data_IF_233672251697
#
_entry.id   IF_233672251697
#
_cell.length_a   1.000
_cell.length_b   1.000
_cell.length_c   1.000
_cell.angle_alpha   90.00
_cell.angle_beta   90.00
_cell.angle_gamma   90.00
#
_symmetry.space_group_name_H-M   'P 1'
#
loop_
_entity.id
_entity.type
_entity.pdbx_description
1 polymer ?
#
# COMPACT_ATOMS: atom_id res chain seq x y z
N UNK A 1 16.69 10.86 13.22
CA UNK A 1 15.33 10.95 14.30
C UNK A 1 15.02 12.06 15.07
N UNK A 2 14.04 12.80 15.62
CA UNK A 2 14.47 13.78 16.44
C UNK A 2 12.71 14.17 17.74
N UNK A 3 13.39 13.49 18.73
CA UNK A 3 12.30 13.39 19.51
C UNK A 3 11.39 14.80 19.62
N UNK A 4 11.98 16.11 19.92
CA UNK A 4 12.45 17.19 20.22
C UNK A 4 11.31 17.80 18.89
N UNK A 5 11.56 17.72 17.66
CA UNK A 5 10.53 17.56 16.81
C UNK A 5 9.43 17.14 16.53
N UNK A 6 9.03 16.12 16.92
CA UNK A 6 8.04 15.61 17.35
C UNK A 6 7.30 15.90 18.17
N UNK A 7 7.56 16.26 19.25
CA UNK A 7 7.26 16.92 20.28
C UNK A 7 6.41 18.27 19.74
N UNK A 8 7.01 18.77 19.49
CA UNK A 8 6.34 20.18 18.75
C UNK A 8 5.52 20.01 17.48
N UNK A 9 6.07 18.99 16.79
CA UNK A 9 4.39 18.55 15.67
C UNK A 9 3.63 18.19 16.16
N UNK A 10 3.36 17.43 17.41
CA UNK A 10 2.45 16.83 17.73
C UNK A 10 1.86 18.16 19.24
N UNK A 11 2.38 18.67 19.65
CA UNK A 11 2.02 19.75 20.58
C UNK A 11 1.32 20.69 19.57
N UNK A 12 1.70 21.27 18.37
CA UNK A 12 1.18 22.01 17.18
C UNK A 12 -0.19 21.28 16.45
N UNK A 13 -0.07 20.26 16.43
CA UNK A 13 -1.31 19.07 15.92
C UNK A 13 -2.69 19.57 16.51
N UNK A 14 -1.98 19.65 17.84
CA UNK A 14 -3.46 19.20 19.08
C UNK A 14 -3.35 20.99 19.59
N UNK A 15 -2.93 22.35 18.93
CA UNK A 15 -3.31 23.68 18.94
C UNK A 15 -3.06 23.73 20.36
N UNK A 16 -2.08 22.91 21.16
CA UNK A 16 -1.10 23.78 22.57
C UNK A 16 -0.37 24.41 21.77
N UNK A 17 -0.27 25.44 23.05
CA UNK A 17 1.14 26.16 23.49
C UNK A 17 1.76 25.37 24.16
N UNK A 18 3.09 26.03 24.56
CA UNK A 18 4.08 25.29 25.30
C UNK A 18 3.89 25.63 26.85
N UNK A 19 2.92 26.66 27.34
CA UNK A 19 2.19 27.01 28.38
C UNK A 19 1.73 25.88 28.52
N UNK A 20 0.32 25.47 27.79
CA UNK A 20 -0.73 25.09 27.59
C UNK A 20 -0.24 23.26 28.04
N UNK A 21 0.53 22.94 27.47
CA UNK A 21 1.20 21.65 27.49
C UNK A 21 2.25 21.25 29.09
N UNK A 22 2.93 22.51 29.44
CA UNK A 22 3.44 21.88 30.65
C UNK A 22 2.04 22.33 31.76
N UNK A 23 1.38 23.25 31.18
CA UNK A 23 0.02 23.28 32.27
C UNK A 23 -0.88 21.98 32.60
N UNK A 24 -0.97 21.13 31.57
CA UNK A 24 -2.06 19.45 31.42
C UNK A 24 -0.98 18.99 31.81
N UNK A 25 0.20 18.95 31.61
CA UNK A 25 1.19 18.07 32.02
C UNK A 25 2.07 17.97 33.84
N UNK A 26 1.37 18.90 34.31
CA UNK A 26 1.92 19.56 35.80
C UNK A 26 3.38 19.76 35.90
N UNK A 27 4.25 20.32 35.06
CA UNK A 27 5.31 20.61 35.02
C UNK A 27 5.72 22.42 34.54
N UNK A 28 6.53 22.66 34.64
CA UNK A 28 7.15 24.26 34.37
C UNK A 28 7.39 23.66 32.48
N UNK A 29 6.76 25.17 32.30
CA UNK A 29 7.17 25.60 30.37
C UNK A 29 8.32 25.40 30.20
N UNK A 30 9.57 25.77 31.10
CA UNK A 30 11.01 25.43 31.06
C UNK A 30 11.34 24.47 30.30
N UNK A 31 10.35 22.79 31.15
CA UNK A 31 10.83 21.72 30.40
C UNK A 31 10.58 21.60 29.66
N UNK A 32 9.15 21.56 28.89
CA UNK A 32 9.07 21.77 27.36
C UNK A 32 9.42 22.51 26.76
N UNK A 33 10.03 23.57 26.87
CA UNK A 33 11.05 24.31 26.21
C UNK A 33 12.50 23.51 25.67
N UNK A 34 12.86 23.12 26.83
CA UNK A 34 14.29 22.40 27.06
C UNK A 34 14.06 21.06 25.84
N UNK A 35 12.76 20.50 25.81
CA UNK A 35 12.47 19.05 25.17
C UNK A 35 12.47 19.57 23.53
N UNK A 36 11.80 20.51 23.49
CA UNK A 36 11.18 20.90 22.27
C UNK A 36 12.45 21.36 21.79
N UNK A 37 13.54 22.24 22.41
CA UNK A 37 14.74 22.63 21.88
C UNK A 37 16.05 21.44 21.58
N UNK A 38 15.63 20.09 22.37
CA UNK A 38 16.64 18.89 22.53
C UNK A 38 17.48 18.89 23.35
N UNK A 39 17.77 20.32 24.16
CA UNK A 39 17.82 20.50 25.23
C UNK A 39 18.33 19.16 26.38
N UNK A 40 17.15 18.81 27.08
CA UNK A 40 16.93 17.25 27.55
C UNK A 40 15.89 17.07 27.19
N UNK A 41 15.76 15.13 27.92
CA UNK A 41 15.11 14.41 27.30
C UNK A 41 14.07 13.80 28.27
N UNK A 42 12.48 14.11 27.58
CA UNK A 42 11.49 13.78 28.72
C UNK A 42 11.78 12.04 29.45
N UNK A 43 11.47 12.60 30.89
CA UNK A 43 11.48 10.51 31.90
C UNK A 43 10.26 9.51 30.71
N UNK A 44 10.38 8.63 31.50
CA UNK A 44 9.69 7.59 31.02
C UNK A 44 8.13 8.06 31.03
N UNK A 45 7.83 8.57 32.39
CA UNK A 45 6.35 8.61 32.87
C UNK A 45 5.79 10.05 31.96
N UNK A 46 7.05 11.09 31.68
CA UNK A 46 5.99 11.93 30.67
C UNK A 46 6.53 11.94 29.30
N UNK A 47 7.30 10.59 28.87
CA UNK A 47 6.55 10.50 27.48
C UNK A 47 5.38 9.74 27.59
N UNK A 48 4.82 8.86 28.47
CA UNK A 48 3.35 8.41 28.71
C UNK A 48 2.64 9.23 28.64
N UNK A 49 2.95 10.34 29.44
CA UNK A 49 1.42 11.44 29.90
C UNK A 49 1.62 12.22 28.33
N UNK A 50 2.67 12.84 27.83
CA UNK A 50 2.90 12.95 26.81
C UNK A 50 1.63 12.12 25.38
N UNK A 51 2.15 11.09 25.39
CA UNK A 51 1.24 10.21 24.48
C UNK A 51 0.46 9.77 24.72
N UNK A 52 -0.64 9.82 25.99
CA UNK A 52 -1.73 10.51 26.39
C UNK A 52 -2.74 11.59 26.05
N UNK A 53 -2.01 12.93 26.40
CA UNK A 53 -2.37 13.99 26.20
C UNK A 53 -2.72 14.22 24.68
N UNK A 54 -1.73 14.05 23.61
CA UNK A 54 -1.35 14.02 22.61
C UNK A 54 -2.24 13.17 21.96
N UNK A 55 -3.07 12.64 22.39
CA UNK A 55 -3.75 10.90 21.84
C UNK A 55 -3.54 10.24 20.19
N UNK A 56 -1.77 10.30 21.03
CA UNK A 56 -1.07 9.32 20.07
C UNK A 56 -0.21 8.21 20.47
N UNK A 57 0.34 7.27 19.97
CA UNK A 57 0.96 5.97 20.70
C UNK A 57 2.32 6.73 21.25
N UNK A 58 2.84 6.22 22.19
CA UNK A 58 4.94 6.28 21.94
C UNK A 58 5.29 6.19 20.99
N UNK A 59 5.19 4.80 20.25
CA UNK A 59 6.06 5.10 19.36
C UNK A 59 5.76 5.76 18.44
N UNK A 60 5.07 6.28 17.93
CA UNK A 60 4.13 7.40 17.07
C UNK A 60 4.94 8.88 17.96
N UNK A 61 5.12 8.85 19.30
CA UNK A 61 5.65 10.39 19.67
C UNK A 61 7.64 10.20 19.34
N UNK A 62 7.63 9.14 19.49
CA UNK A 62 9.38 8.47 19.28
C UNK A 62 9.67 8.61 17.92
N UNK A 63 9.09 7.89 17.30
CA UNK A 63 9.55 7.57 15.55
C UNK A 63 8.83 8.87 14.77
N UNK A 64 8.09 9.82 15.14
CA UNK A 64 7.58 10.71 14.27
C UNK A 64 6.50 10.34 13.10
N UNK A 65 6.41 8.81 13.17
CA UNK A 65 5.46 7.86 12.59
C UNK A 65 4.04 7.21 12.95
N UNK A 66 3.35 7.50 12.09
CA UNK A 66 2.15 6.46 12.36
C UNK A 66 2.30 4.70 13.12
N UNK A 67 1.91 4.84 13.90
CA UNK A 67 2.26 3.28 14.58
C UNK A 67 1.49 2.32 13.29
N UNK A 68 2.15 0.84 13.16
CA UNK A 68 2.07 0.40 12.29
C UNK A 68 1.02 -1.11 13.37
N UNK A 69 -0.10 -0.95 13.03
CA UNK A 69 -1.26 -2.45 13.74
C UNK A 69 -0.66 -3.41 13.07
N UNK A 70 -0.39 -3.95 13.61
CA UNK A 70 -0.38 -5.80 13.11
C UNK A 70 -1.19 -6.84 13.28
N UNK A 71 -2.31 -7.55 12.45
CA UNK A 71 -1.75 -7.53 10.96
C UNK A 71 -1.69 -6.55 9.93
N UNK A 72 -0.54 -5.79 9.53
CA UNK A 72 -1.15 -4.67 8.57
C UNK A 72 -1.47 -5.48 7.34
N UNK A 73 -2.16 -5.26 6.04
CA UNK A 73 -2.78 -5.52 4.97
C UNK A 73 -2.44 -4.45 4.02
N UNK A 74 -1.48 -4.75 3.17
CA UNK A 74 -0.61 -3.54 2.08
C UNK A 74 -1.49 -4.13 0.91
N UNK A 75 -2.47 -3.43 0.27
CA UNK A 75 -3.36 -2.75 -0.33
C UNK A 75 -4.78 -4.02 -0.77
N UNK A 76 -5.42 -4.28 -0.01
CA UNK A 76 -6.31 -5.30 0.50
C UNK A 76 -7.90 -3.75 0.12
N UNK A 77 -8.40 -3.99 -0.84
CA UNK A 77 -9.68 -2.75 -0.77
C UNK A 77 -10.18 -3.04 0.32
N UNK A 78 -10.68 -1.76 0.68
CA UNK A 78 -12.02 -1.26 1.99
C UNK A 78 -12.82 -1.74 1.57
N UNK A 79 -13.33 -1.09 0.25
CA UNK A 79 -14.59 -1.75 0.12
C UNK A 79 -14.84 -2.66 -0.69
N UNK A 80 -16.20 -2.98 -0.76
CA UNK A 80 -16.75 -4.24 -1.23
C UNK A 80 -17.48 -4.13 -2.56
N UNK A 81 -17.73 -2.68 -2.70
CA UNK A 81 -18.62 -2.52 -3.73
C UNK A 81 -18.35 -2.83 -5.11
N UNK A 82 -17.11 -2.53 -5.63
CA UNK A 82 -16.67 -3.03 -6.43
C UNK A 82 -16.98 -4.41 -7.27
N UNK A 83 -16.25 -5.03 -6.24
CA UNK A 83 -16.48 -6.98 -6.06
C UNK A 83 -18.45 -7.24 -6.55
N UNK A 84 -19.24 -6.09 -5.95
CA UNK A 84 -20.25 -6.62 -5.93
C UNK A 84 -20.96 -5.94 -7.37
N UNK A 85 -20.14 -4.28 -7.86
CA UNK A 85 -20.94 -4.27 -9.28
C UNK A 85 -20.34 -5.38 -10.60
N UNK A 86 -18.65 -5.85 -10.35
CA UNK A 86 -19.33 -7.20 -10.88
C UNK A 86 -19.66 -7.79 -11.15
N UNK A 87 -19.90 -8.55 -10.21
CA UNK A 87 -21.25 -9.62 -9.77
C UNK A 87 -22.39 -9.22 -10.34
N UNK A 88 -23.10 -7.77 -10.05
CA UNK A 88 -23.91 -7.63 -10.83
C UNK A 88 -24.11 -7.51 -12.08
N UNK A 89 -22.83 -7.18 -12.79
CA UNK A 89 -22.35 -6.66 -14.64
C UNK A 89 -22.61 -8.30 -15.13
N UNK A 90 -21.89 -9.36 -14.47
CA UNK A 90 -22.07 -10.38 -14.88
C UNK A 90 -23.35 -11.34 -14.99
N UNK A 91 -24.36 -10.96 -13.61
CA UNK A 91 -25.40 -11.69 -14.17
C UNK A 91 -25.81 -10.62 -14.74
N UNK A 92 -26.34 -9.77 -15.23
CA UNK A 92 -27.24 -8.85 -15.73
C UNK A 92 -26.39 -9.34 -17.21
N UNK A 93 -25.59 -9.70 -17.67
CA UNK A 93 -24.99 -9.93 -18.96
C UNK A 93 -26.07 -11.21 -19.43
N UNK A 94 -26.82 -12.22 -18.28
CA UNK A 94 -26.47 -13.36 -18.69
C UNK A 94 -28.89 -13.16 -18.85
N UNK A 95 -28.98 -12.15 -18.24
CA UNK A 95 -30.42 -11.56 -18.52
C UNK A 95 -30.73 -11.00 -19.36
N UNK A 96 -29.72 -10.34 -20.22
CA UNK A 96 -30.39 -9.90 -21.74
C UNK A 96 -30.26 -10.76 -22.35
N UNK A 97 -30.17 -12.08 -22.20
CA UNK A 97 -30.24 -13.10 -23.59
C UNK A 97 -31.58 -13.47 -24.05
N UNK A 98 -32.54 -13.10 -24.91
CA UNK A 98 -33.72 -13.60 -25.08
C UNK A 98 -33.86 -15.20 -25.80
N UNK A 99 -34.81 -16.07 -24.91
CA UNK A 99 -34.88 -17.55 -24.95
C UNK A 99 -34.93 -17.68 -26.63
N UNK A 100 -35.29 -16.88 -27.37
CA UNK A 100 -35.86 -16.87 -28.95
C UNK A 100 -34.50 -17.24 -29.71
N UNK A 101 -33.62 -16.88 -29.26
CA UNK A 101 -32.18 -16.42 -30.12
C UNK A 101 -31.50 -17.65 -29.68
N UNK A 102 -31.90 -18.64 -28.92
CA UNK A 102 -31.03 -19.81 -28.30
C UNK A 102 -31.62 -21.42 -28.80
N UNK A 103 -32.58 -20.94 -29.49
CA UNK A 103 -33.42 -22.75 -30.30
C UNK A 103 -33.49 -23.90 -29.55
N UNK A 104 -32.82 -23.75 -28.42
CA UNK A 104 -32.73 -24.96 -27.25
C UNK A 104 -31.70 -24.61 -26.41
N UNK A 105 -31.47 -25.55 -25.27
CA UNK A 105 -30.70 -25.35 -23.58
C UNK A 105 -29.53 -24.98 -23.87
N UNK A 106 -29.39 -25.99 -25.14
CA UNK A 106 -27.56 -26.06 -24.76
C UNK A 106 -26.96 -25.16 -25.23
N UNK A 107 -27.68 -24.01 -26.39
CA UNK A 107 -27.39 -22.68 -26.73
C UNK A 107 -27.26 -21.77 -26.34
N UNK A 108 -28.29 -21.79 -25.60
CA UNK A 108 -28.69 -20.87 -24.37
C UNK A 108 -27.42 -21.22 -23.54
N UNK A 109 -27.32 -21.86 -22.85
CA UNK A 109 -25.81 -21.95 -21.54
C UNK A 109 -24.92 -21.63 -22.22
N UNK A 110 -23.96 -22.19 -23.72
CA UNK A 110 -23.62 -21.74 -24.40
C UNK A 110 -22.95 -20.13 -24.59
N UNK A 111 -24.31 -19.92 -25.20
CA UNK A 111 -23.91 -18.30 -25.36
C UNK A 111 -23.92 -17.45 -23.81
N UNK A 112 -24.46 -17.72 -23.34
CA UNK A 112 -24.48 -17.31 -21.86
C UNK A 112 -22.64 -17.24 -21.04
N UNK A 113 -22.54 -18.13 -21.02
CA UNK A 113 -21.10 -18.57 -20.93
C UNK A 113 -20.33 -17.76 -21.36
N UNK A 114 -20.06 -17.50 -23.00
CA UNK A 114 -19.40 -16.83 -23.07
C UNK A 114 -19.67 -15.54 -23.49
N UNK A 115 -20.88 -14.80 -22.93
CA UNK A 115 -21.11 -13.70 -22.53
C UNK A 115 -20.27 -13.37 -21.34
N UNK A 116 -20.28 -13.60 -20.34
CA UNK A 116 -19.81 -13.63 -19.20
C UNK A 116 -18.23 -13.71 -18.98
N UNK A 117 -17.97 -14.70 -19.81
CA UNK A 117 -16.32 -14.36 -19.78
C UNK A 117 -16.16 -13.55 -20.50
N UNK A 118 -16.73 -12.45 -21.49
CA UNK A 118 -16.01 -11.56 -22.51
C UNK A 118 -16.46 -10.53 -21.34
N UNK A 119 -17.49 -10.14 -20.51
CA UNK A 119 -17.71 -9.71 -19.83
C UNK A 119 -16.52 -9.12 -18.95
N UNK A 120 -16.48 -10.38 -18.06
CA UNK A 120 -15.32 -10.44 -17.06
C UNK A 120 -14.34 -10.22 -17.49
N UNK A 121 -13.81 -10.11 -18.92
CA UNK A 121 -11.98 -9.63 -19.55
C UNK A 121 -12.28 -8.70 -20.12
N UNK A 122 -13.28 -7.93 -20.12
CA UNK A 122 -13.17 -6.38 -20.51
C UNK A 122 -13.90 -6.12 -19.00
N UNK A 123 -14.05 -6.20 -18.24
CA UNK A 123 -14.18 -5.34 -16.76
C UNK A 123 -12.64 -5.80 -16.31
N UNK A 124 -12.30 -6.72 -15.95
CA UNK A 124 -10.96 -6.62 -15.80
C UNK A 124 -9.80 -5.84 -16.19
N UNK A 125 -9.63 -5.76 -17.63
CA UNK A 125 -8.77 -4.94 -18.35
C UNK A 125 -9.14 -3.47 -18.71
N UNK A 126 -10.27 -3.18 -19.08
CA UNK A 126 -10.74 -1.38 -19.03
C UNK A 126 -11.52 -1.02 -18.49
N UNK A 127 -11.72 -1.86 -17.00
CA UNK A 127 -12.17 -1.37 -15.96
C UNK A 127 -11.34 -0.44 -15.12
N UNK A 128 -11.49 1.16 -14.21
CA UNK A 128 -10.90 1.71 -13.60
C UNK A 128 -10.23 0.58 -12.34
N UNK A 129 -10.84 0.21 -12.02
CA UNK A 129 -10.31 -0.91 -10.48
C UNK A 129 -9.81 -2.22 -10.72
N UNK A 130 -8.59 -2.06 -10.26
CA UNK A 130 -7.88 -3.68 -10.03
C UNK A 130 -8.71 -4.51 -9.06
N UNK A 131 -9.24 -5.49 -9.74
CA UNK A 131 -9.97 -6.49 -9.12
C UNK A 131 -9.00 -7.58 -8.33
N UNK A 132 -7.68 -7.79 -8.98
CA UNK A 132 -6.53 -8.36 -8.40
C UNK A 132 -5.72 -8.33 -7.14
N UNK A 133 -6.26 -6.86 -6.81
CA UNK A 133 -6.09 -6.37 -5.35
C UNK A 133 -6.70 -7.20 -4.40
N UNK A 134 -8.03 -7.91 -4.64
CA UNK A 134 -8.67 -9.06 -3.53
C UNK A 134 -7.80 -10.12 -3.25
N UNK A 135 -6.78 -10.29 -4.04
CA UNK A 135 -5.66 -11.27 -4.37
C UNK A 135 -4.68 -11.02 -3.52
N UNK A 136 -3.84 -10.43 -4.46
CA UNK A 136 -2.85 -10.15 -4.36
C UNK A 136 -2.58 -8.99 -3.24
N UNK A 137 -2.54 -8.60 -2.31
CA UNK A 137 -2.20 -7.65 -1.19
C UNK A 137 -1.88 -8.65 -0.89
N UNK A 138 -0.60 -8.48 0.12
CA UNK A 138 0.45 -8.79 1.32
C UNK A 138 0.57 -7.93 2.46
N UNK A 139 0.48 -8.80 3.82
CA UNK A 139 0.52 -8.57 5.21
C UNK A 139 2.02 -8.91 6.13
N UNK A 140 1.95 -8.00 6.84
CA UNK A 140 2.86 -7.52 7.44
C UNK A 140 3.05 -8.12 9.25
N UNK A 141 3.16 -8.78 9.66
CA UNK A 141 2.72 -9.36 10.65
C UNK A 141 4.54 -9.07 11.79
N UNK A 142 4.08 -9.19 13.09
CA UNK A 142 5.40 -9.08 14.26
C UNK A 142 6.73 -9.75 13.58
N UNK A 143 6.62 -10.95 12.90
CA UNK A 143 7.06 -12.23 13.33
C UNK A 143 7.55 -12.52 11.74
N UNK A 144 7.16 -11.87 10.85
CA UNK A 144 7.64 -12.03 8.88
C UNK A 144 6.25 -11.34 8.51
N UNK A 145 6.41 -11.94 6.85
CA UNK A 145 5.37 -11.33 6.09
C UNK A 145 4.91 -12.39 5.42
N UNK A 146 3.51 -12.41 5.25
CA UNK A 146 2.28 -13.09 4.49
C UNK A 146 2.64 -12.10 3.24
N UNK A 147 2.76 -13.51 2.28
CA UNK A 147 1.94 -12.98 0.51
C UNK A 147 1.43 -13.93 -0.15
N UNK A 148 0.76 -13.98 -0.82
CA UNK A 148 -0.19 -14.73 -1.97
C UNK A 148 0.99 -15.45 -3.21
N UNK A 149 0.68 -16.57 -3.67
CA UNK A 149 1.15 -17.53 -4.27
C UNK A 149 -0.09 -17.76 -5.29
N UNK A 150 -0.08 -18.28 -6.54
CA UNK A 150 1.54 -18.37 -7.63
C UNK A 150 2.15 -16.38 -7.21
N UNK A 151 3.39 -15.97 -6.97
CA UNK A 151 3.60 -14.88 -7.52
C UNK A 151 3.71 -14.18 -8.80
N UNK A 152 2.75 -13.38 -9.17
CA UNK A 152 2.50 -12.65 -10.46
C UNK A 152 2.70 -11.39 -10.37
N UNK A 153 3.40 -10.64 -10.36
CA UNK A 153 3.80 -9.34 -10.76
C UNK A 153 5.57 -9.50 -10.96
N UNK A 154 6.70 -9.94 -11.29
CA UNK A 154 7.52 -9.81 -11.63
C UNK A 154 7.20 -8.76 -12.89
N UNK A 155 7.96 -7.92 -12.95
CA UNK A 155 8.29 -7.17 -14.36
C UNK A 155 8.78 -7.86 -15.04
N UNK A 156 7.21 -8.00 -16.58
CA UNK A 156 6.75 -9.21 -17.64
C UNK A 156 6.86 -10.13 -17.80
N UNK A 157 6.28 -10.71 -16.36
CA UNK A 157 5.27 -12.14 -16.51
C UNK A 157 3.89 -11.96 -16.75
N UNK A 158 3.62 -11.06 -17.75
CA UNK A 158 2.02 -10.64 -18.27
C UNK A 158 1.30 -12.20 -19.16
N UNK A 159 0.10 -12.81 -18.44
CA UNK A 159 -0.73 -13.48 -18.91
C UNK A 159 -0.90 -15.01 -18.34
N UNK A 160 -0.58 -15.40 -17.22
CA UNK A 160 -1.01 -16.71 -16.91
C UNK A 160 -2.55 -16.67 -16.93
N UNK A 161 -3.08 -17.57 -17.10
CA UNK A 161 -4.59 -17.61 -16.63
C UNK A 161 -4.93 -17.47 -15.34
N UNK A 162 -3.83 -17.82 -14.21
CA UNK A 162 -3.63 -17.66 -13.12
C UNK A 162 -4.48 -15.72 -12.50
N UNK A 163 -3.99 -14.97 -13.45
CA UNK A 163 -4.27 -13.98 -13.32
C UNK A 163 -5.74 -13.49 -13.69
N UNK A 164 -5.96 -14.00 -14.34
CA UNK A 164 -7.81 -14.04 -14.73
C UNK A 164 -9.01 -14.86 -13.75
N UNK A 165 -8.37 -15.78 -12.75
CA UNK A 165 -8.74 -15.98 -12.36
C UNK A 165 -8.65 -15.61 -10.69
N UNK A 166 -7.84 -14.94 -10.20
CA UNK A 166 -7.68 -14.18 -9.38
C UNK A 166 -9.08 -13.78 -8.29
N UNK A 167 -9.82 -12.88 -9.09
CA UNK A 167 -10.64 -12.26 -8.41
C UNK A 167 -11.77 -13.36 -8.10
N UNK A 168 -12.19 -14.58 -8.90
CA UNK A 168 -12.72 -15.64 -8.72
C UNK A 168 -12.18 -16.41 -7.22
N UNK A 169 -10.92 -16.35 -7.38
CA UNK A 169 -10.30 -17.28 -5.95
C UNK A 169 -10.10 -16.65 -4.78
N UNK A 170 -10.21 -14.98 -4.77
CA UNK A 170 -10.41 -14.27 -3.65
C UNK A 170 -12.27 -14.42 -3.35
N UNK A 171 -12.66 -14.28 -4.04
CA UNK A 171 -14.60 -14.07 -4.01
C UNK A 171 -14.54 -15.67 -3.04
N UNK A 172 -14.04 -16.69 -3.15
CA UNK A 172 -14.23 -18.15 -2.73
C UNK A 172 -13.42 -18.36 -1.89
N UNK A 173 -12.75 -17.43 -1.23
CA UNK A 173 -11.79 -17.56 -0.48
C UNK A 173 -10.67 -18.70 -1.30
N UNK A 174 -10.38 -18.64 -1.33
CA UNK A 174 -9.23 -19.89 -2.26
C UNK A 174 -7.71 -19.04 -2.18
N UNK A 175 -7.82 -17.99 -1.52
CA UNK A 175 -6.37 -17.27 -1.54
C UNK A 175 -5.29 -18.20 -1.09
N UNK A 176 -4.21 -18.53 -1.63
CA UNK A 176 -2.96 -18.98 -1.15
C UNK A 176 -1.88 -18.47 -0.77
N UNK A 177 -1.64 -18.86 0.69
CA UNK A 177 -0.73 -17.68 0.75
C UNK A 177 0.43 -18.53 1.43
N UNK A 178 2.09 -18.14 1.58
CA UNK A 178 3.14 -18.16 1.83
C UNK A 178 3.59 -17.08 3.14
N UNK A 179 4.47 -17.64 4.82
CA UNK A 179 4.41 -16.98 5.27
C UNK A 179 6.07 -16.84 5.27
N UNK A 180 6.83 -16.15 5.43
CA UNK A 180 8.49 -16.04 5.69
C UNK A 180 8.74 -15.35 6.98
N UNK A 181 9.63 -15.69 7.49
CA UNK A 181 9.92 -15.07 9.44
C UNK A 181 11.17 -14.06 8.67
N UNK A 182 11.06 -13.00 9.05
CA UNK A 182 12.39 -11.82 9.20
C UNK A 182 13.30 -12.88 9.27
N UNK A 183 14.15 -14.08 9.81
CA UNK A 183 15.41 -14.19 10.14
C UNK A 183 15.48 -15.23 8.71
N UNK A 184 14.73 -15.44 7.84
CA UNK A 184 14.26 -16.15 6.47
C UNK A 184 14.99 -15.31 5.95
N UNK A 185 14.70 -14.23 6.02
CA UNK A 185 14.75 -13.21 4.35
C UNK A 185 16.32 -12.63 4.61
N UNK A 186 17.34 -12.71 3.83
CA UNK A 186 18.51 -12.27 3.65
C UNK A 186 18.26 -11.01 3.23
N UNK A 187 17.62 -10.23 2.20
CA UNK A 187 17.48 -9.33 1.98
C UNK A 187 16.64 -8.34 1.15
N UNK A 188 16.11 -7.26 1.20
CA UNK A 188 15.03 -6.47 0.58
C UNK A 188 15.65 -5.31 -0.11
N UNK A 189 15.27 -5.27 -1.55
CA UNK A 189 15.38 -3.98 -2.34
C UNK A 189 14.17 -3.63 -2.57
N UNK A 190 14.12 -1.94 -2.20
CA UNK A 190 13.12 -0.97 -3.04
C UNK A 190 13.22 -1.01 -4.40
N UNK A 191 12.41 -1.19 -5.00
CA UNK A 191 12.42 -1.03 -6.69
C UNK A 191 11.34 -0.40 -7.45
N UNK A 192 11.51 0.97 -8.24
CA UNK A 192 10.67 2.04 -9.05
C UNK A 192 11.36 1.47 -10.18
N UNK A 193 10.40 1.05 -11.32
CA UNK A 193 10.79 1.05 -12.85
C UNK A 193 9.63 1.70 -13.17
N UNK A 194 10.15 3.24 -13.46
CA UNK A 194 9.27 4.12 -14.70
C UNK A 194 9.25 3.75 -16.02
N UNK A 195 8.36 4.45 -16.85
CA UNK A 195 7.96 3.92 -18.01
C UNK A 195 9.42 4.79 -18.52
N UNK A 196 9.60 4.53 -20.01
CA UNK A 196 10.19 5.32 -20.78
C UNK A 196 9.66 6.29 -21.36
N UNK A 197 8.68 6.99 -21.22
CA UNK A 197 8.00 7.93 -21.33
C UNK A 197 7.67 8.85 -20.05
N UNK A 198 7.74 10.00 -19.64
CA UNK A 198 7.03 10.39 -18.49
C UNK A 198 5.62 10.76 -18.52
N UNK A 199 4.49 10.42 -18.05
CA UNK A 199 3.11 10.48 -18.15
C UNK A 199 2.83 11.77 -18.04
N UNK A 200 3.28 12.64 -17.81
CA UNK A 200 3.16 13.95 -18.01
C UNK A 200 2.96 14.69 -19.71
N UNK A 201 3.68 14.16 -20.21
CA UNK A 201 4.08 14.19 -21.55
C UNK A 201 3.37 13.50 -22.68
N UNK A 202 2.39 13.03 -22.33
CA UNK A 202 1.58 11.72 -23.26
C UNK A 202 0.47 12.80 -23.72
N UNK A 203 0.10 12.46 -25.26
CA UNK A 203 -1.46 13.24 -25.50
C UNK A 203 -2.61 12.61 -24.72
N UNK A 204 -3.57 13.85 -24.95
CA UNK A 204 -4.86 13.39 -23.75
C UNK A 204 -5.67 12.15 -24.11
N UNK A 205 -5.22 11.09 -24.66
CA UNK A 205 -5.62 9.51 -24.16
C UNK A 205 -4.24 8.64 -23.42
N UNK A 206 -3.36 9.46 -22.73
CA UNK A 206 -2.11 8.84 -22.49
C UNK A 206 -2.58 8.28 -20.96
N UNK A 207 -1.43 7.22 -20.55
CA UNK A 207 -1.62 6.68 -19.88
C UNK A 207 -1.57 6.90 -17.86
N UNK A 208 -1.99 8.57 -18.15
CA UNK A 208 -1.60 9.47 -17.24
C UNK A 208 -2.54 10.37 -16.91
N UNK A 209 -3.64 10.36 -17.39
CA UNK A 209 -5.04 12.02 -16.98
C UNK A 209 -5.32 11.41 -15.38
N UNK A 210 -4.45 12.42 -14.67
CA UNK A 210 -5.04 12.10 -13.27
C UNK A 210 -6.59 11.80 -13.00
N UNK A 211 -6.94 12.21 -13.30
CA UNK A 211 -9.01 11.69 -13.09
C UNK A 211 -9.67 10.65 -13.87
N UNK A 212 -8.80 10.13 -14.46
CA UNK A 212 -9.38 8.95 -14.97
C UNK A 212 -8.69 7.51 -14.41
N UNK A 213 -7.45 7.23 -13.92
CA UNK A 213 -6.90 6.07 -13.62
C UNK A 213 -6.20 6.43 -12.39
N UNK A 214 -7.45 5.40 -11.77
CA UNK A 214 -6.97 4.93 -10.07
C UNK A 214 -6.02 3.84 -10.07
N UNK A 215 -5.14 3.83 -10.65
CA UNK A 215 -3.85 2.74 -10.29
C UNK A 215 -2.72 3.48 -11.01
N UNK A 216 -1.54 3.55 -10.43
CA UNK A 216 -0.09 3.59 -10.61
C UNK A 216 -0.03 2.56 -11.46
N UNK A 217 0.74 2.88 -12.73
CA UNK A 217 0.76 1.47 -13.85
C UNK A 217 2.44 1.04 -14.01
N UNK A 218 3.31 1.55 -13.32
CA UNK A 218 5.10 1.90 -13.05
C UNK A 218 4.87 0.55 -12.19
N UNK A 219 6.24 0.07 -12.52
CA UNK A 219 6.33 -1.12 -11.43
C UNK A 219 7.33 -0.47 -10.21
N UNK A 220 5.97 -0.80 -9.07
CA UNK A 220 7.19 -0.28 -7.66
C UNK A 220 6.21 -1.59 -6.90
N UNK A 221 7.52 -1.94 -5.86
CA UNK A 221 7.28 -3.50 -5.32
C UNK A 221 8.86 -3.55 -3.97
N UNK A 222 8.73 -3.84 -3.05
CA UNK A 222 10.08 -4.70 -2.59
C UNK A 222 10.26 -5.90 -3.36
N UNK A 223 11.41 -5.89 -3.73
CA UNK A 223 11.75 -7.43 -4.26
C UNK A 223 12.65 -8.54 -2.57
N UNK A 224 12.00 -8.79 -2.12
CA UNK A 224 12.50 -10.15 -1.11
C UNK A 224 13.41 -11.52 -1.53
N UNK A 225 14.79 -11.21 -0.92
CA UNK A 225 15.63 -12.68 -1.37
C UNK A 225 15.58 -13.27 -0.07
N UNK A 226 15.48 -14.61 0.20
CA UNK A 226 15.64 -14.99 1.34
C UNK A 226 17.07 -15.88 1.46
N UNK A 227 17.27 -16.58 2.28
CA UNK A 227 18.76 -17.19 2.62
C UNK A 227 18.69 -18.10 1.77
N UNK A 228 17.73 -18.71 1.51
CA UNK A 228 17.58 -20.00 0.30
C UNK A 228 17.57 -19.45 -1.03
N UNK A 229 17.94 -18.51 -1.21
CA UNK A 229 17.61 -17.68 -2.65
C UNK A 229 16.39 -17.83 -3.46
N UNK A 230 15.45 -18.00 -3.14
CA UNK A 230 14.02 -17.56 -3.23
C UNK A 230 13.42 -15.99 -3.36
N UNK A 231 13.23 -15.91 -4.42
CA UNK A 231 12.75 -14.81 -4.48
C UNK A 231 11.72 -14.42 -5.01
N UNK A 232 11.02 -13.50 -3.84
CA UNK A 232 9.35 -12.90 -4.09
C UNK A 232 9.55 -11.26 -4.07
N UNK A 233 8.45 -10.82 -4.40
CA UNK A 233 8.56 -9.65 -4.76
C UNK A 233 6.85 -8.49 -3.73
N UNK A 234 6.83 -7.82 -3.18
CA UNK A 234 5.77 -7.26 -2.40
C UNK A 234 5.14 -5.93 -3.11
N UNK A 235 4.38 -5.74 -3.69
CA UNK A 235 3.37 -4.65 -4.32
C UNK A 235 3.09 -3.14 -3.79
N UNK A 236 3.99 -2.01 -3.88
CA UNK A 236 3.85 -0.96 -3.56
C UNK A 236 3.04 -0.15 -4.42
N UNK A 237 2.62 -0.70 -4.96
CA UNK A 237 1.35 0.67 -6.01
C UNK A 237 0.43 1.55 -5.61
N UNK A 238 0.15 0.80 -4.81
CA UNK A 238 -1.26 1.21 -3.72
C UNK A 238 -0.20 3.06 -2.99
N UNK A 239 0.77 3.03 -2.73
CA UNK A 239 1.33 3.84 -2.30
C UNK A 239 0.96 5.16 -2.57
N UNK A 240 0.44 5.37 -4.32
CA UNK A 240 0.41 6.26 -5.11
C UNK A 240 -0.48 6.85 -4.60
N UNK A 241 -1.56 6.65 -4.15
CA UNK A 241 -2.72 7.70 -3.29
C UNK A 241 -2.06 8.23 -2.40
N UNK A 242 -2.25 9.49 -2.41
CA UNK A 242 -1.68 10.63 -1.40
C UNK A 242 -3.24 10.27 0.07
N UNK A 243 -4.17 9.97 0.19
CA UNK A 243 -4.84 9.71 0.79
C UNK A 243 -5.05 8.40 1.34
N UNK A 244 -4.26 7.54 0.87
CA UNK A 244 -4.40 6.13 1.31
C UNK A 244 -4.07 5.43 2.94
N UNK A 245 -4.05 4.63 3.00
CA UNK A 245 -3.38 4.17 4.89
C UNK A 245 -2.34 3.51 4.15
N UNK A 246 -1.70 3.07 2.87
CA UNK A 246 -0.63 2.55 2.43
C UNK A 246 0.63 3.73 2.19
N UNK A 247 0.16 4.67 1.44
CA UNK A 247 0.47 6.08 1.54
C UNK A 247 1.45 6.18 2.75
N UNK A 248 0.38 6.98 4.07
CA UNK A 248 0.75 7.45 5.62
C UNK A 248 1.76 6.27 5.80
N UNK A 249 1.52 4.46 5.32
CA UNK A 249 2.40 3.85 6.72
C UNK A 249 3.50 3.30 6.02
N UNK A 250 3.96 3.54 4.68
CA UNK A 250 4.90 3.20 3.61
C UNK A 250 6.30 3.27 4.48
N UNK A 251 6.41 4.89 5.06
CA UNK A 251 7.30 5.24 5.28
C UNK A 251 7.66 4.49 7.08
N UNK A 252 6.63 4.18 7.74
CA UNK A 252 6.94 3.50 8.78
C UNK A 252 7.33 2.28 8.88
N UNK A 253 6.59 1.16 7.59
CA UNK A 253 7.02 -0.26 7.44
C UNK A 253 8.52 -0.16 7.03
N UNK A 254 9.11 0.92 6.27
CA UNK A 254 10.37 1.15 5.48
C UNK A 254 11.44 0.51 6.93
N UNK A 255 10.89 1.74 7.90
CA UNK A 255 11.72 2.00 8.89
C UNK A 255 11.30 0.78 9.78
N UNK A 256 10.50 0.22 9.79
CA UNK A 256 10.11 -0.95 10.68
C UNK A 256 10.91 -2.58 10.15
N UNK A 257 11.16 -2.27 9.08
CA UNK A 257 11.87 -3.43 8.11
C UNK A 257 13.52 -2.98 8.69
N UNK A 258 13.55 -1.86 8.26
CA UNK A 258 15.22 -1.47 8.74
C UNK A 258 15.66 -1.78 10.18
N UNK A 259 15.08 -2.02 10.68
CA UNK A 259 15.45 -2.29 12.10
C UNK A 259 15.30 -3.59 12.26
N UNK A 260 14.98 -5.05 11.24
CA UNK A 260 14.73 -6.07 11.65
C UNK A 260 15.92 -7.22 11.53
N UNK A 261 17.51 -6.05 11.21
CA UNK A 261 18.78 -6.73 11.03
C UNK A 261 18.84 -7.34 9.66
N UNK A 262 17.88 -6.79 8.32
CA UNK A 262 17.38 -7.40 6.92
C UNK A 262 18.29 -6.58 6.09
N UNK A 263 19.29 -6.98 4.95
CA UNK A 263 19.82 -6.20 4.53
C UNK A 263 18.51 -5.24 3.43
N UNK A 264 18.93 -3.89 3.78
CA UNK A 264 18.07 -3.25 3.26
C UNK A 264 18.47 -2.44 2.24
N UNK A 265 18.22 -2.72 0.80
CA UNK A 265 18.92 -2.08 -0.37
C UNK A 265 17.99 -1.08 -1.15
N UNK A 266 18.46 -0.04 -1.22
CA UNK A 266 17.97 1.06 -2.02
C UNK A 266 18.88 2.00 -2.67
N UNK A 267 18.97 0.88 -4.24
CA UNK A 267 19.69 2.19 -4.95
C UNK A 267 19.85 2.89 -5.97
N UNK A 268 18.46 3.53 -5.28
CA UNK A 268 17.47 4.39 -6.35
C UNK A 268 16.88 5.86 -5.77
N UNK A 269 17.63 6.08 -3.86
CA UNK A 269 17.30 6.62 -3.07
C UNK A 269 15.66 6.73 -2.85
N UNK A 270 14.72 5.88 -2.90
CA UNK A 270 13.32 6.15 -2.80
C UNK A 270 13.00 6.32 -1.64
N UNK A 271 13.51 5.52 -0.34
CA UNK A 271 13.40 5.64 0.79
C UNK A 271 13.18 6.65 1.44
N UNK A 272 14.58 7.64 0.84
CA UNK A 272 14.64 8.92 1.61
C UNK A 272 13.54 10.06 1.17
N UNK A 273 13.36 10.11 -0.54
CA UNK A 273 11.83 10.53 -0.73
C UNK A 273 10.42 10.33 -0.56
N UNK A 274 10.15 8.57 0.15
CA UNK A 274 9.15 8.43 1.24
C UNK A 274 9.77 9.41 2.50
N UNK A 275 10.15 9.02 3.06
CA UNK A 275 10.19 9.66 4.59
C UNK A 275 10.31 10.96 4.54
N UNK A 276 10.47 11.83 3.25
CA UNK A 276 10.27 13.10 2.99
C UNK A 276 9.19 13.67 2.78
N UNK A 277 8.01 12.36 2.57
CA UNK A 277 6.50 12.69 2.49
C UNK A 277 6.51 13.92 1.52
N UNK A 278 7.30 13.93 0.53
CA UNK A 278 6.99 14.82 -0.49
C UNK A 278 5.88 14.73 -1.88
N UNK A 279 5.53 15.19 -1.90
CA UNK A 279 3.79 15.55 -2.61
C UNK A 279 3.89 15.01 -4.12
N UNK A 280 5.46 14.83 -4.78
CA UNK A 280 5.98 14.79 -6.16
C UNK A 280 5.89 13.47 -6.29
N UNK A 281 6.12 12.22 -5.33
CA UNK A 281 6.60 11.18 -5.94
C UNK A 281 7.32 10.84 -6.98
N UNK A 282 6.51 10.77 -7.67
CA UNK A 282 6.53 10.28 -9.17
C UNK A 282 7.20 11.05 -9.93
N UNK A 283 6.93 12.35 -10.44
CA UNK A 283 7.94 13.32 -10.89
C UNK A 283 8.99 13.31 -10.58
N UNK A 284 9.42 13.16 -9.37
CA UNK A 284 11.14 13.10 -8.79
C UNK A 284 11.90 11.68 -8.99
N UNK A 285 11.06 10.78 -8.94
CA UNK A 285 11.14 9.36 -10.05
C UNK A 285 11.95 9.74 -11.46
N UNK A 286 10.82 10.34 -12.07
CA UNK A 286 11.27 10.56 -13.23
C UNK A 286 12.11 11.45 -13.65
N UNK A 287 12.64 12.68 -12.73
CA UNK A 287 13.67 13.04 -12.82
C UNK A 287 14.74 12.83 -12.52
N UNK A 288 14.94 11.42 -11.20
CA UNK A 288 16.20 11.23 -11.11
C UNK A 288 16.96 10.12 -12.12
N UNK A 289 16.01 10.12 -12.96
CA UNK A 289 16.32 8.95 -14.19
C UNK A 289 17.35 9.84 -15.58
N UNK A 290 16.95 10.93 -15.65
CA UNK A 290 17.67 11.64 -16.59
C UNK A 290 18.48 12.65 -16.03
#
# INVERSE_FOLDING_TARGET
MNLSENIVKFRKSNDLSQEQLAKKLNISRQSVSKWENGETLPSIDNLIALSGLLNISLDELITGEPYLYFPFNFGKPKNKIPAVILIVLLISSVLFIKTETAGNIGMFIGTAFLSVIILYSIILYAFPFDYKRYYSYWTLNRKGISYATPYLRTPGFKGCFDEYIMPIKAFFHLRKTKFVSYSEIKSIEIIFKPFKISPDRSFALGPYTPRFQQIMKEDFFFKVITHNDDIFFLDLREYYYNNSKEHKTLATIILFLKRKNIEYLDNQGISEIILKRQENFVQKMYNSIN
#
